data_IF_791212585509
#
_entry.id   IF_791212585509
#
_cell.length_a   1.000
_cell.length_b   1.000
_cell.length_c   1.000
_cell.angle_alpha   90.00
_cell.angle_beta   90.00
_cell.angle_gamma   90.00
#
_symmetry.space_group_name_H-M   'P 1'
#
loop_
_entity.id
_entity.type
_entity.pdbx_description
1 polymer ?
#
# COMPACT_ATOMS: atom_id res chain seq x y z
N UNK A 1 -23.08 92.71 12.10
CA UNK A 1 -21.84 91.20 10.95
C UNK A 1 -20.68 90.95 12.02
N UNK A 2 -20.97 89.82 12.29
CA UNK A 2 -21.33 88.84 11.56
C UNK A 2 -21.44 86.93 11.91
N UNK A 3 -22.40 86.48 11.73
CA UNK A 3 -23.08 85.73 11.55
C UNK A 3 -22.44 84.14 11.91
N UNK A 4 -22.93 83.81 13.37
CA UNK A 4 -21.36 82.28 13.44
C UNK A 4 -22.44 81.45 12.82
N UNK A 5 -21.55 80.34 11.50
CA UNK A 5 -22.94 79.71 10.53
C UNK A 5 -21.83 78.43 11.19
N UNK A 6 -23.19 77.47 11.82
CA UNK A 6 -22.91 75.99 12.52
C UNK A 6 -22.68 75.17 10.81
N UNK A 7 -21.29 74.65 10.53
CA UNK A 7 -21.22 73.52 9.67
C UNK A 7 -21.92 72.16 10.55
N UNK A 8 -22.38 71.61 9.36
CA UNK A 8 -23.14 70.28 9.62
C UNK A 8 -22.12 69.13 9.66
N UNK A 9 -22.00 67.83 10.64
CA UNK A 9 -22.60 66.89 10.35
C UNK A 9 -21.66 65.60 8.90
N UNK A 10 -20.19 65.59 9.88
CA UNK A 10 -19.96 64.69 9.02
C UNK A 10 -20.05 63.52 8.96
N UNK A 11 -20.72 62.47 8.84
CA UNK A 11 -21.55 61.46 8.29
C UNK A 11 -20.49 60.69 8.07
N UNK A 12 -19.25 59.89 8.36
CA UNK A 12 -18.55 58.91 8.32
C UNK A 12 -19.05 57.93 7.92
N UNK A 13 -18.92 57.35 6.54
CA UNK A 13 -19.66 55.94 5.75
C UNK A 13 -18.93 54.92 6.40
N UNK A 14 -19.80 54.26 7.61
CA UNK A 14 -19.70 52.77 7.42
C UNK A 14 -19.36 52.23 6.25
N UNK A 15 -18.76 51.79 5.47
CA UNK A 15 -18.76 50.67 4.35
C UNK A 15 -18.61 49.79 4.92
N UNK A 16 -19.97 48.97 5.13
CA UNK A 16 -20.15 47.70 5.18
C UNK A 16 -19.14 46.92 4.02
N UNK A 17 -18.09 46.00 4.49
CA UNK A 17 -17.25 44.99 4.46
C UNK A 17 -18.20 44.13 4.04
N UNK A 18 -18.98 43.40 3.00
CA UNK A 18 -19.64 42.33 2.67
C UNK A 18 -18.80 41.13 2.40
N UNK A 19 -18.60 40.24 3.17
CA UNK A 19 -17.94 39.10 2.92
C UNK A 19 -18.24 38.68 1.50
N UNK A 20 -17.49 38.57 0.49
CA UNK A 20 -17.62 38.05 -0.41
C UNK A 20 -17.33 36.85 -0.34
N UNK A 21 -18.62 35.51 -0.63
CA UNK A 21 -18.35 34.00 -0.79
C UNK A 21 -17.68 33.62 -2.10
N UNK A 22 -16.37 33.46 -2.01
CA UNK A 22 -15.70 32.69 -3.09
C UNK A 22 -16.68 31.78 -3.42
N UNK A 23 -16.49 30.97 -4.62
CA UNK A 23 -16.95 30.30 -5.04
C UNK A 23 -16.08 29.20 -4.17
N UNK A 24 -16.78 28.06 -3.94
CA UNK A 24 -15.82 26.75 -3.16
C UNK A 24 -14.88 25.74 -4.22
N UNK A 25 -13.69 26.13 -4.24
CA UNK A 25 -13.23 25.51 -5.42
C UNK A 25 -12.54 23.86 -4.14
N UNK A 26 -13.24 23.21 -5.18
CA UNK A 26 -12.70 21.79 -4.66
C UNK A 26 -11.64 21.57 -5.25
N UNK A 27 -10.64 21.81 -4.41
CA UNK A 27 -9.51 21.41 -4.27
C UNK A 27 -9.10 20.08 -3.94
N UNK A 28 -9.14 19.57 -5.53
CA UNK A 28 -9.08 17.93 -5.91
C UNK A 28 -8.07 17.36 -5.13
N UNK A 29 -8.28 16.56 -3.62
CA UNK A 29 -7.33 16.18 -2.96
C UNK A 29 -6.36 15.17 -3.51
N UNK A 30 -7.12 14.41 -4.73
CA UNK A 30 -6.18 13.18 -5.30
C UNK A 30 -4.98 13.81 -5.64
N UNK A 31 -4.92 15.01 -5.80
CA UNK A 31 -2.87 15.62 -6.22
C UNK A 31 -2.48 16.26 -5.06
N UNK A 32 -1.81 15.83 -4.39
CA UNK A 32 -0.79 16.61 -3.39
C UNK A 32 0.78 15.93 -4.12
N UNK A 33 0.77 15.92 -5.50
CA UNK A 33 2.44 15.63 -5.84
C UNK A 33 2.79 16.38 -6.92
N UNK A 34 3.20 17.23 -7.45
CA UNK A 34 4.03 17.89 -8.21
C UNK A 34 5.20 16.80 -8.10
N UNK A 35 5.65 15.70 -8.02
CA UNK A 35 6.55 14.56 -7.93
C UNK A 35 7.28 13.55 -7.31
N UNK A 36 5.71 12.83 -7.27
CA UNK A 36 5.82 11.24 -6.76
C UNK A 36 6.01 10.74 -8.27
N UNK A 37 7.45 9.91 -7.59
CA UNK A 37 8.39 9.64 -9.06
C UNK A 37 7.72 8.28 -9.62
N UNK A 38 7.09 7.70 -8.42
CA UNK A 38 6.26 6.75 -9.11
C UNK A 38 5.01 7.08 -9.99
N UNK A 39 4.34 7.55 -9.53
CA UNK A 39 3.06 8.24 -10.72
C UNK A 39 3.88 8.87 -12.38
N UNK A 40 4.85 9.25 -12.06
CA UNK A 40 5.75 9.25 -13.36
C UNK A 40 6.19 8.49 -14.02
N UNK A 41 6.28 7.61 -13.15
CA UNK A 41 6.79 6.06 -13.91
C UNK A 41 8.24 6.69 -14.25
N UNK A 42 8.87 7.06 -13.25
CA UNK A 42 10.50 7.36 -12.81
C UNK A 42 10.92 6.54 -11.83
N UNK A 43 9.79 6.02 -10.84
CA UNK A 43 10.78 5.14 -9.59
C UNK A 43 11.47 3.94 -9.73
N UNK A 44 12.35 3.77 -9.63
CA UNK A 44 13.47 2.65 -10.08
C UNK A 44 12.65 1.35 -9.38
N UNK A 45 12.02 -0.10 -10.10
CA UNK A 45 11.70 -0.49 -9.36
C UNK A 45 12.89 -1.79 -8.55
N UNK A 46 12.23 -1.36 -7.28
CA UNK A 46 13.31 -1.65 -6.09
C UNK A 46 11.92 -1.93 -4.85
N UNK A 47 12.52 -3.10 -3.90
CA UNK A 47 11.69 -3.06 -2.44
C UNK A 47 11.62 -1.38 -1.67
N UNK A 48 12.74 -0.62 -2.19
CA UNK A 48 12.82 0.74 -1.61
C UNK A 48 12.18 1.63 -2.44
N UNK A 49 11.73 1.32 -3.59
CA UNK A 49 10.39 2.24 -3.73
C UNK A 49 9.27 2.26 -3.82
N UNK A 50 9.23 0.75 -3.73
CA UNK A 50 7.80 0.26 -3.18
C UNK A 50 7.31 0.92 -1.70
N UNK A 51 8.40 0.43 -1.08
CA UNK A 51 8.36 1.08 0.37
C UNK A 51 8.38 3.12 0.38
N UNK A 52 8.98 3.13 -0.09
CA UNK A 52 9.18 4.50 -0.11
C UNK A 52 7.83 5.70 -0.03
N UNK A 53 7.06 4.61 -1.54
CA UNK A 53 6.29 5.88 -2.22
C UNK A 53 4.78 5.25 -2.01
N UNK A 54 5.24 3.78 -1.29
CA UNK A 54 3.12 2.85 -0.78
C UNK A 54 3.28 2.40 -0.01
N UNK A 55 4.01 1.63 0.61
CA UNK A 55 4.38 0.35 1.79
C UNK A 55 4.13 1.74 3.25
N UNK A 56 5.25 2.88 3.10
CA UNK A 56 5.15 3.70 4.24
C UNK A 56 4.44 4.38 4.53
N UNK A 57 3.41 5.24 3.38
CA UNK A 57 2.24 6.30 3.29
C UNK A 57 0.74 5.79 3.75
N UNK A 58 0.71 4.23 2.99
CA UNK A 58 -0.06 3.97 3.33
C UNK A 58 -1.22 2.72 4.02
N UNK A 59 0.01 1.91 4.15
CA UNK A 59 0.44 0.42 4.72
C UNK A 59 0.63 0.25 6.09
N UNK A 60 1.40 0.89 6.29
CA UNK A 60 3.02 0.39 7.73
C UNK A 60 1.63 1.46 8.85
N UNK A 61 0.58 2.64 8.88
CA UNK A 61 -0.81 2.79 9.67
C UNK A 61 -1.25 1.34 10.45
N UNK A 62 -0.99 0.10 9.57
CA UNK A 62 -1.73 -1.05 10.59
C UNK A 62 -0.85 -2.14 10.25
N UNK A 63 0.42 -2.16 9.49
CA UNK A 63 1.16 -3.19 9.20
C UNK A 63 3.08 -3.12 8.92
N UNK A 64 2.97 -2.56 10.59
CA UNK A 64 4.25 -2.29 11.16
C UNK A 64 4.15 -2.87 12.45
N UNK A 65 5.31 -3.56 12.92
CA UNK A 65 5.44 -4.04 14.41
C UNK A 65 6.32 -2.78 15.09
N UNK A 66 7.40 -2.02 14.66
CA UNK A 66 7.88 -1.00 14.98
C UNK A 66 6.58 0.49 15.72
N UNK A 67 5.95 0.22 14.86
CA UNK A 67 4.00 0.92 15.52
C UNK A 67 3.45 0.44 16.23
N UNK A 68 3.78 -1.25 16.45
CA UNK A 68 3.06 -1.97 17.41
C UNK A 68 1.25 -2.42 16.90
N UNK A 69 1.52 -2.54 15.73
CA UNK A 69 0.37 -2.76 14.76
C UNK A 69 0.58 -3.85 13.56
N UNK A 70 0.50 -4.75 13.63
CA UNK A 70 0.83 -6.04 12.69
C UNK A 70 -0.29 -6.68 12.27
N UNK A 71 -1.52 -6.10 11.56
CA UNK A 71 -2.79 -6.23 11.19
C UNK A 71 -2.90 -7.30 10.29
N UNK A 72 -3.66 -8.38 10.36
CA UNK A 72 -4.61 -8.86 11.31
C UNK A 72 -3.75 -9.68 12.26
N UNK A 73 -4.50 -9.68 13.76
CA UNK A 73 -3.77 -10.27 14.81
C UNK A 73 -3.72 -12.15 14.52
N UNK A 74 -4.20 -13.11 13.54
CA UNK A 74 -3.78 -14.19 13.70
C UNK A 74 -3.01 -14.57 12.30
N UNK A 75 -2.54 -13.63 11.37
CA UNK A 75 -1.84 -13.74 10.50
C UNK A 75 -1.11 -12.42 10.21
N UNK A 76 0.12 -11.77 11.32
CA UNK A 76 0.11 -10.29 10.96
C UNK A 76 1.46 -10.19 9.57
N UNK A 77 0.67 -8.97 9.35
CA UNK A 77 1.80 -8.66 8.00
C UNK A 77 2.19 -7.00 8.34
N UNK A 78 3.64 -7.32 7.77
CA UNK A 78 4.80 -6.40 8.38
C UNK A 78 5.58 -6.10 7.49
N UNK A 79 5.79 -4.92 6.78
CA UNK A 79 5.99 -4.23 5.52
C UNK A 79 7.42 -3.14 6.27
N UNK A 80 8.17 -3.41 7.35
CA UNK A 80 9.32 -2.65 8.02
C UNK A 80 10.07 -2.73 6.88
N UNK A 81 10.23 -3.77 6.62
CA UNK A 81 11.78 -4.33 6.25
C UNK A 81 11.47 -4.99 5.05
N UNK A 82 12.08 -5.53 4.25
CA UNK A 82 12.28 -5.94 3.03
C UNK A 82 12.03 -7.81 3.56
N UNK A 83 13.22 -8.07 4.72
CA UNK A 83 12.83 -9.51 4.93
C UNK A 83 11.70 -9.89 5.95
N UNK A 84 11.02 -9.27 6.55
CA UNK A 84 9.66 -9.33 7.07
C UNK A 84 8.62 -8.79 5.64
N UNK A 85 8.38 -8.50 5.16
CA UNK A 85 7.61 -8.34 3.62
C UNK A 85 7.83 -9.76 2.82
N UNK A 86 9.08 -10.46 2.89
CA UNK A 86 9.32 -11.76 1.88
C UNK A 86 8.77 -13.07 3.23
N UNK A 87 8.62 -13.01 4.58
CA UNK A 87 8.72 -13.92 5.11
C UNK A 87 7.43 -14.74 4.35
N UNK A 88 8.02 -16.21 4.81
CA UNK A 88 6.97 -17.42 4.52
C UNK A 88 5.79 -17.88 5.35
N UNK A 89 4.17 -17.29 4.45
CA UNK A 89 2.88 -17.47 6.00
C UNK A 89 2.51 -18.82 5.07
N UNK A 90 1.68 -18.96 5.83
CA UNK A 90 0.30 -20.26 5.80
C UNK A 90 -0.01 -20.20 4.20
N UNK A 91 -0.45 -18.66 4.20
CA UNK A 91 -1.01 -18.36 2.95
C UNK A 91 -0.29 -17.59 2.65
N UNK A 92 0.67 -17.61 1.26
CA UNK A 92 1.66 -16.80 1.05
C UNK A 92 1.14 -15.45 0.51
N UNK A 93 1.47 -14.39 1.38
CA UNK A 93 1.63 -12.72 0.81
C UNK A 93 1.93 -12.74 -0.45
N UNK A 94 3.07 -13.10 -0.86
CA UNK A 94 3.84 -12.62 -1.98
C UNK A 94 4.23 -14.06 -2.72
N UNK A 95 3.74 -14.30 -3.94
CA UNK A 95 4.74 -15.27 -4.95
C UNK A 95 5.29 -14.65 -5.75
N UNK A 96 6.52 -14.69 -5.49
CA UNK A 96 7.50 -14.11 -6.90
C UNK A 96 7.44 -14.65 -7.76
N UNK A 97 7.30 -13.68 -8.78
CA UNK A 97 6.36 -14.12 -10.32
C UNK A 97 5.58 -13.63 -11.15
N UNK A 98 4.73 -13.69 -9.93
CA UNK A 98 3.00 -14.52 -10.31
C UNK A 98 2.06 -13.00 -9.48
N UNK A 99 2.12 -11.98 -9.39
CA UNK A 99 0.91 -10.94 -8.76
C UNK A 99 -0.41 -11.78 -8.53
N UNK A 100 -0.68 -12.38 -9.46
CA UNK A 100 -2.19 -12.43 -9.66
C UNK A 100 -2.21 -13.56 -8.63
N UNK A 101 -1.35 -14.47 -7.90
CA UNK A 101 -1.59 -15.67 -6.93
C UNK A 101 -1.14 -14.59 -5.63
N UNK A 102 -0.75 -13.61 -5.52
CA UNK A 102 -0.29 -12.88 -4.21
C UNK A 102 -0.79 -12.22 -3.71
N UNK A 103 -1.37 -12.79 -2.47
CA UNK A 103 -2.68 -12.28 -1.63
C UNK A 103 -2.63 -10.63 -1.66
N UNK A 104 -0.94 -9.83 -1.58
CA UNK A 104 -0.89 -8.18 -1.60
C UNK A 104 -1.43 -7.90 -2.64
N UNK A 105 -1.46 -8.56 -4.29
CA UNK A 105 -1.78 -7.92 -5.37
C UNK A 105 -3.01 -7.79 -5.09
N UNK A 106 -3.81 -9.11 -4.80
CA UNK A 106 -5.28 -9.51 -5.56
C UNK A 106 -6.19 -8.21 -4.27
N UNK A 107 -5.77 -8.48 -3.07
CA UNK A 107 -6.58 -6.95 -2.19
C UNK A 107 -5.85 -5.90 -2.75
N UNK A 108 -4.89 -4.98 -2.86
CA UNK A 108 -4.74 -3.72 -3.50
C UNK A 108 -5.81 -3.53 -4.73
N UNK A 109 -5.34 -5.00 -5.89
CA UNK A 109 -6.48 -4.65 -6.53
C UNK A 109 -7.64 -4.80 -6.79
N UNK A 110 -8.48 -5.59 -5.68
CA UNK A 110 -9.81 -5.44 -5.29
C UNK A 110 -10.22 -3.93 -4.70
N UNK A 111 -8.92 -3.59 -4.30
CA UNK A 111 -9.27 -1.72 -3.66
C UNK A 111 -9.66 -2.76 -1.51
N UNK A 112 -9.80 -3.45 -1.58
CA UNK A 112 -9.62 -4.20 -0.19
C UNK A 112 -8.64 -2.98 1.03
N UNK A 113 -7.65 -3.04 0.30
CA UNK A 113 -6.54 -2.48 1.13
C UNK A 113 -5.88 -1.66 0.08
N UNK A 114 -5.60 -0.29 0.99
CA UNK A 114 -5.97 -0.14 2.10
C UNK A 114 -7.02 0.58 2.31
N UNK A 115 -7.86 0.68 3.83
CA UNK A 115 -8.71 0.66 4.39
C UNK A 115 -9.86 1.73 4.10
N UNK A 116 -8.62 3.02 4.33
CA UNK A 116 -9.03 4.39 3.91
C UNK A 116 -9.47 4.85 2.79
N UNK A 117 -8.63 4.66 1.72
CA UNK A 117 -8.24 5.02 0.67
C UNK A 117 -7.40 4.06 -0.71
N UNK A 118 -8.27 3.79 -1.49
CA UNK A 118 -8.01 2.84 -2.66
C UNK A 118 -6.52 3.07 -3.37
N UNK A 119 -5.41 2.24 -3.92
CA UNK A 119 -4.14 2.94 -4.34
C UNK A 119 -4.66 3.47 -5.54
N UNK A 120 -3.87 4.52 -6.23
CA UNK A 120 -4.16 4.56 -7.66
C UNK A 120 -3.22 3.59 -8.60
N UNK A 121 -4.22 3.53 -9.48
CA UNK A 121 -4.07 2.82 -10.73
C UNK A 121 -2.53 2.27 -11.06
N UNK A 122 -1.62 3.21 -11.24
CA UNK A 122 -0.21 3.12 -11.06
C UNK A 122 0.97 2.35 -9.79
N UNK A 123 0.09 2.78 -9.01
CA UNK A 123 0.77 2.21 -7.58
C UNK A 123 0.68 0.56 -7.44
N UNK A 124 -0.92 0.27 -8.04
CA UNK A 124 -1.27 -0.87 -8.42
C UNK A 124 -0.33 -1.88 -9.20
N UNK A 125 0.18 -1.02 -10.34
CA UNK A 125 0.44 -1.85 -11.98
C UNK A 125 1.95 -1.38 -10.86
N UNK A 126 2.54 -1.38 -10.47
CA UNK A 126 3.75 -0.84 -9.81
C UNK A 126 4.35 -2.20 -8.74
N UNK A 127 3.02 -2.52 -7.85
CA UNK A 127 3.21 -3.77 -6.98
C UNK A 127 3.57 -5.12 -8.01
N UNK A 128 2.28 -4.75 -8.93
CA UNK A 128 2.43 -5.97 -10.05
C UNK A 128 3.49 -6.37 -10.23
N UNK A 129 4.41 -5.48 -11.05
CA UNK A 129 5.64 -5.03 -11.82
C UNK A 129 6.51 -5.77 -10.96
N UNK A 130 6.75 -5.05 -10.12
CA UNK A 130 7.84 -5.47 -8.77
C UNK A 130 7.85 -7.09 -7.78
N UNK A 131 6.44 -7.44 -7.87
CA UNK A 131 5.81 -9.22 -7.87
C UNK A 131 6.68 -9.60 -9.04
N UNK A 132 6.43 -9.26 -10.16
CA UNK A 132 6.39 -10.12 -11.19
C UNK A 132 8.53 -10.32 -11.94
N UNK A 133 8.49 -9.21 -11.49
CA UNK A 133 10.32 -9.24 -11.19
C UNK A 133 10.68 -10.01 -10.64
N UNK A 134 9.90 -10.66 -9.74
CA UNK A 134 10.75 -11.56 -8.50
C UNK A 134 10.88 -10.58 -7.12
N UNK A 135 10.15 -9.84 -6.80
CA UNK A 135 10.04 -8.65 -5.83
C UNK A 135 11.86 -8.33 -5.12
N UNK A 136 12.30 -7.52 -5.97
CA UNK A 136 13.92 -7.38 -6.08
C UNK A 136 14.11 -6.50 -5.05
N UNK A 137 14.85 -6.33 -3.74
CA UNK A 137 15.20 -5.88 -2.77
C UNK A 137 15.54 -4.36 -3.33
N UNK A 138 16.92 -4.34 -4.17
CA UNK A 138 17.68 -3.36 -4.76
C UNK A 138 17.35 -3.49 -6.36
N UNK A 139 17.69 -2.40 -6.96
CA UNK A 139 16.89 -1.62 -8.32
C UNK A 139 17.74 -3.00 -9.42
N UNK A 140 16.93 -3.34 -10.47
CA UNK A 140 17.23 -4.06 -11.23
C UNK A 140 17.30 -3.10 -12.68
N UNK A 141 18.24 -3.79 -13.46
CA UNK A 141 18.29 -3.28 -15.14
C UNK A 141 17.43 -4.25 -15.84
N UNK A 142 17.05 -5.54 -15.88
CA UNK A 142 16.56 -6.84 -16.10
C UNK A 142 15.67 -7.25 -15.40
N UNK A 143 14.73 -7.31 -16.19
CA UNK A 143 13.53 -8.36 -15.67
C UNK A 143 13.98 -9.98 -15.56
N UNK A 144 13.90 -10.42 -14.33
CA UNK A 144 14.17 -12.34 -14.57
C UNK A 144 13.81 -13.42 -15.01
N UNK A 145 13.93 -14.04 -15.94
CA UNK A 145 13.11 -14.88 -17.07
C UNK A 145 12.47 -16.16 -16.03
N UNK A 146 13.10 -16.08 -14.67
CA UNK A 146 12.41 -17.19 -13.67
C UNK A 146 12.87 -16.61 -12.43
N UNK A 147 11.61 -16.57 -11.16
CA UNK A 147 11.93 -16.22 -10.41
C UNK A 147 12.43 -17.76 -9.67
N UNK A 148 14.04 -18.24 -9.01
CA UNK A 148 14.39 -19.17 -8.77
C UNK A 148 12.72 -19.65 -7.37
N UNK A 149 12.15 -20.34 -7.76
CA UNK A 149 11.17 -21.10 -7.21
C UNK A 149 12.19 -21.95 -5.85
N UNK A 150 11.84 -20.96 -4.11
CA UNK A 150 12.75 -21.84 -3.19
C UNK A 150 11.51 -23.11 -3.49
N UNK A 151 12.47 -24.57 -3.73
CA UNK A 151 12.03 -25.33 -3.88
C UNK A 151 12.32 -26.07 -2.47
N UNK A 152 10.82 -25.33 -1.61
CA UNK A 152 10.42 -26.39 -0.44
C UNK A 152 9.17 -27.39 -0.91
N UNK A 153 9.73 -28.45 -1.78
CA UNK A 153 8.82 -29.80 -2.70
C UNK A 153 8.53 -30.43 -0.58
N UNK A 154 8.76 -30.15 0.27
CA UNK A 154 7.90 -30.86 0.74
C UNK A 154 6.77 -32.13 0.87
N UNK A 155 7.64 -32.70 0.05
CA UNK A 155 6.90 -34.20 -0.18
C UNK A 155 6.72 -35.11 0.63
N UNK A 156 5.98 -34.32 1.81
CA UNK A 156 6.12 -35.48 2.81
C UNK A 156 5.31 -36.47 2.25
N UNK A 157 6.22 -37.87 2.03
CA UNK A 157 6.21 -38.89 1.37
C UNK A 157 5.23 -39.59 3.28
N UNK A 158 4.01 -39.60 3.00
CA UNK A 158 3.54 -40.43 4.20
C UNK A 158 3.10 -41.69 3.31
N UNK A 159 4.02 -42.61 4.07
CA UNK A 159 4.21 -44.19 4.36
C UNK A 159 3.50 -44.68 4.41
N UNK A 160 2.67 -45.02 4.44
CA UNK A 160 1.09 -45.45 4.96
C UNK A 160 1.64 -46.82 4.89
N UNK A 161 2.75 -47.39 5.37
CA UNK A 161 2.80 -48.70 5.40
C UNK A 161 2.44 -49.01 6.84
N UNK A 162 0.73 -49.00 7.08
CA UNK A 162 0.42 -50.15 7.70
C UNK A 162 0.52 -51.26 7.33
N UNK A 163 1.27 -52.30 7.62
CA UNK A 163 1.45 -53.61 7.48
C UNK A 163 0.49 -54.21 8.58
N UNK A 164 -0.77 -54.84 7.86
CA UNK A 164 -1.81 -55.40 8.37
C UNK A 164 -1.65 -57.03 8.69
N UNK A 165 -0.43 -57.28 9.55
CA UNK A 165 -0.50 -58.76 10.23
C UNK A 165 -1.33 -58.50 10.66
N UNK A 166 -2.60 -59.29 9.74
CA UNK A 166 -3.98 -60.48 10.46
C UNK A 166 -3.06 -61.70 10.56
N UNK A 167 -2.80 -62.08 11.52
CA UNK A 167 -2.24 -63.52 11.85
C UNK A 167 -3.57 -63.77 11.61
N UNK A 168 -3.26 -65.11 10.77
CA UNK A 168 -4.58 -66.11 10.70
C UNK A 168 -3.94 -66.90 11.77
N UNK A 169 -4.72 -67.42 12.66
CA UNK A 169 -4.81 -68.63 13.60
C UNK A 169 -6.18 -69.19 13.89
N UNK A 170 -6.88 -70.23 12.73
CA UNK A 170 -6.27 -71.54 12.75
C UNK A 170 -7.64 -72.00 13.77
N UNK A 171 -8.58 -72.65 12.86
CA UNK A 171 -9.81 -73.62 12.85
C UNK A 171 -10.05 -74.08 14.55
#
# INVERSE_FOLDING_TARGET
MRTVLLFPIALLLLIACKPQKGPLEFKDSTLPFEGNALIQGKAPLSFKSLHEFILKPKCLSCHSELLGRAEPEFDPINFDTYETTMEKKFIPLLIKGHPKKSRLWEEVDNGNMPIKERLHQKEIDFIAKWIRACAPNEEITELPKNCEEDDDDDDDDFDDDIEDDFDNDEF
#
